data_IF_191911330764
#
_entry.id   IF_191911330764
#
_cell.length_a   1.000
_cell.length_b   1.000
_cell.length_c   1.000
_cell.angle_alpha   90.00
_cell.angle_beta   90.00
_cell.angle_gamma   90.00
#
_symmetry.space_group_name_H-M   'P 1'
#
loop_
_entity.id
_entity.type
_entity.pdbx_description
1 polymer ?
#
# COMPACT_ATOMS: atom_id res chain seq x y z
N UNK A 1 26.59 -13.77 0.86
CA UNK A 1 25.03 -13.54 0.89
C UNK A 1 24.30 -12.65 0.38
N UNK A 2 23.43 -12.75 -0.62
CA UNK A 2 22.97 -11.43 -1.59
C UNK A 2 22.17 -10.63 -0.27
N UNK A 3 22.54 -8.84 -0.33
CA UNK A 3 21.42 -8.57 0.77
C UNK A 3 20.18 -8.33 0.20
N UNK A 4 19.38 -8.80 1.43
CA UNK A 4 17.82 -8.47 1.05
C UNK A 4 17.37 -7.21 1.13
N UNK A 5 16.04 -6.74 -0.03
CA UNK A 5 15.65 -5.85 0.09
C UNK A 5 14.04 -5.26 0.29
N UNK A 6 13.49 -4.52 0.21
CA UNK A 6 12.25 -4.25 0.92
C UNK A 6 11.52 -3.23 0.05
N UNK A 7 10.40 -2.87 -0.22
CA UNK A 7 9.58 -1.88 -0.73
C UNK A 7 8.66 -1.40 0.09
N UNK A 8 8.05 -0.22 1.22
CA UNK A 8 7.20 -0.05 1.76
C UNK A 8 6.30 0.87 1.27
N UNK A 9 4.60 0.35 0.24
CA UNK A 9 3.95 1.76 -0.16
C UNK A 9 3.33 1.91 1.07
N UNK A 10 3.47 3.02 1.90
CA UNK A 10 2.49 2.99 2.58
C UNK A 10 1.43 4.29 3.15
N UNK A 11 0.29 4.69 3.51
CA UNK A 11 -0.73 5.67 3.53
C UNK A 11 0.07 6.68 3.92
N UNK A 12 -0.95 7.35 4.79
CA UNK A 12 -0.79 8.74 5.16
C UNK A 12 -0.06 9.06 6.55
N UNK A 13 -0.04 8.06 7.14
CA UNK A 13 1.33 8.23 8.44
C UNK A 13 2.53 8.85 8.57
N UNK A 14 2.18 9.51 9.40
CA UNK A 14 3.61 10.88 9.11
C UNK A 14 4.58 9.72 10.02
N UNK A 15 5.92 10.12 9.68
CA UNK A 15 7.46 9.67 9.56
C UNK A 15 7.49 9.09 10.86
N UNK A 16 8.36 7.73 10.95
CA UNK A 16 8.56 7.16 12.29
C UNK A 16 7.62 6.51 13.06
N UNK A 17 6.28 6.91 12.61
CA UNK A 17 5.12 6.12 14.13
C UNK A 17 4.68 4.60 13.86
N UNK A 18 4.74 4.13 12.74
CA UNK A 18 4.24 2.84 12.43
C UNK A 18 4.56 2.52 10.36
N UNK A 19 6.08 1.68 10.65
CA UNK A 19 6.82 1.22 9.88
C UNK A 19 6.47 -0.09 10.09
N UNK A 20 6.39 -1.26 8.86
CA UNK A 20 6.43 -2.30 9.11
C UNK A 20 7.81 -2.92 8.61
N UNK A 21 8.69 -1.82 8.54
CA UNK A 21 10.33 -2.00 7.60
C UNK A 21 11.20 -1.60 8.20
N UNK A 22 10.92 -0.38 9.64
CA UNK A 22 12.38 0.58 10.25
C UNK A 22 12.75 -0.71 10.93
N UNK A 23 12.26 -1.83 11.71
CA UNK A 23 13.38 -2.72 12.23
C UNK A 23 14.37 -3.61 11.18
N UNK A 24 14.28 -3.80 9.48
CA UNK A 24 14.83 -4.29 9.14
C UNK A 24 15.93 -3.90 8.76
N UNK A 25 16.08 -2.21 8.60
CA UNK A 25 17.04 -1.61 8.39
C UNK A 25 18.31 -1.61 9.12
N UNK A 26 17.70 -1.90 10.79
CA UNK A 26 18.97 -2.36 11.65
C UNK A 26 19.51 -3.59 11.40
N UNK A 27 19.01 -4.52 10.72
CA UNK A 27 19.60 -5.88 10.55
C UNK A 27 19.95 -6.18 9.14
N UNK A 28 20.33 -4.52 8.18
CA UNK A 28 21.18 -4.49 7.15
C UNK A 28 20.13 -4.86 6.02
N UNK A 29 18.70 -4.98 5.90
CA UNK A 29 18.39 -5.41 4.88
C UNK A 29 18.13 -3.21 4.02
N UNK A 30 17.96 -3.10 2.65
CA UNK A 30 17.34 -1.88 2.26
C UNK A 30 16.82 -2.09 1.38
N UNK A 31 16.19 -0.59 1.42
CA UNK A 31 14.77 -0.87 0.76
C UNK A 31 14.46 0.60 0.72
N UNK A 32 13.04 1.29 -0.23
CA UNK A 32 12.39 2.05 -0.09
C UNK A 32 11.11 2.37 0.28
N UNK A 33 11.19 3.44 1.36
CA UNK A 33 9.19 3.64 1.90
C UNK A 33 9.19 4.64 0.87
N UNK A 34 7.93 4.48 0.42
CA UNK A 34 6.75 5.48 -0.13
C UNK A 34 5.51 5.96 0.55
N UNK A 35 5.49 7.33 1.02
CA UNK A 35 4.70 7.89 1.66
C UNK A 35 3.92 9.17 1.00
N UNK A 36 2.84 9.64 1.11
CA UNK A 36 2.01 10.82 0.91
C UNK A 36 2.93 12.10 1.87
N UNK A 37 2.95 11.57 3.12
CA UNK A 37 3.70 12.56 3.93
C UNK A 37 4.96 11.71 4.67
N UNK A 38 6.02 11.70 3.58
CA UNK A 38 7.42 12.09 3.81
C UNK A 38 7.78 12.93 4.92
N UNK A 39 8.13 12.58 6.31
CA UNK A 39 8.54 14.15 6.86
C UNK A 39 10.21 14.55 6.91
N UNK A 40 10.73 15.36 7.19
CA UNK A 40 12.30 15.91 6.98
C UNK A 40 13.16 14.68 7.23
N UNK A 41 12.83 13.63 7.44
CA UNK A 41 13.55 12.58 7.64
C UNK A 41 15.22 12.33 6.41
N UNK A 42 16.49 12.39 7.79
CA UNK A 42 17.65 12.52 6.62
C UNK A 42 17.90 11.07 6.58
N UNK A 43 17.23 10.20 6.60
CA UNK A 43 17.77 8.80 5.85
C UNK A 43 17.27 8.70 4.51
N UNK A 44 17.76 8.06 3.46
CA UNK A 44 17.35 8.63 2.21
C UNK A 44 16.74 7.49 1.79
N UNK A 45 16.05 6.70 2.32
CA UNK A 45 15.02 5.66 2.49
C UNK A 45 13.96 6.24 2.18
N UNK A 46 13.17 7.17 2.94
CA UNK A 46 12.02 7.60 2.57
C UNK A 46 11.70 8.67 2.00
N UNK A 47 10.32 7.85 1.02
CA UNK A 47 10.41 9.14 0.25
C UNK A 47 9.06 10.02 -0.25
N UNK A 48 8.57 11.03 -0.64
CA UNK A 48 7.25 11.31 -0.83
C UNK A 48 6.88 11.09 -2.33
N UNK A 49 5.41 10.22 -2.42
CA UNK A 49 5.02 9.38 -3.02
C UNK A 49 3.31 9.35 -2.56
N UNK A 50 2.84 9.40 -3.58
CA UNK A 50 1.37 9.68 -3.38
C UNK A 50 0.86 8.36 -4.97
N UNK A 51 0.39 6.83 -4.00
CA UNK A 51 0.38 5.72 -4.57
C UNK A 51 -1.01 5.83 -5.33
N UNK A 52 -1.28 5.38 -6.46
CA UNK A 52 -2.24 5.36 -7.49
C UNK A 52 -2.09 3.84 -8.38
N UNK A 53 -3.21 3.33 -8.40
CA UNK A 53 -3.02 1.59 -9.47
C UNK A 53 -2.42 2.03 -10.91
N UNK A 54 -2.92 3.10 -11.14
CA UNK A 54 -1.80 3.65 -12.30
C UNK A 54 -0.57 4.55 -12.54
N UNK A 55 -0.43 4.98 -10.92
CA UNK A 55 1.03 5.20 -11.28
C UNK A 55 2.23 4.19 -10.53
N UNK A 56 1.40 3.31 -9.67
CA UNK A 56 2.58 2.51 -9.06
C UNK A 56 3.50 1.86 -9.45
N UNK A 57 4.04 1.18 -10.54
CA UNK A 57 4.59 0.47 -11.21
C UNK A 57 5.58 1.92 -12.06
N UNK A 58 5.41 2.77 -12.04
CA UNK A 58 5.99 4.16 -12.76
C UNK A 58 6.80 4.67 -11.89
N UNK A 59 6.32 4.86 -10.34
CA UNK A 59 6.99 4.93 -9.18
C UNK A 59 8.22 4.17 -8.58
N UNK A 60 7.94 2.97 -8.38
CA UNK A 60 8.93 1.28 -8.17
C UNK A 60 10.00 1.91 -9.25
N UNK A 61 9.74 1.74 -10.78
CA UNK A 61 11.32 2.12 -11.47
C UNK A 61 11.61 3.55 -11.13
N UNK A 62 10.87 4.54 -10.69
CA UNK A 62 11.86 5.76 -10.70
C UNK A 62 12.91 5.54 -9.08
N UNK A 63 11.92 4.81 -8.27
CA UNK A 63 13.42 4.58 -6.82
C UNK A 63 13.95 3.09 -7.27
N UNK A 64 14.40 2.82 -8.35
CA UNK A 64 14.93 1.72 -8.66
C UNK A 64 14.66 0.34 -7.87
N UNK A 65 13.38 0.16 -7.54
CA UNK A 65 13.15 -1.12 -6.51
C UNK A 65 12.93 -1.76 -7.67
N UNK A 66 13.91 -2.95 -7.61
CA UNK A 66 13.60 -4.42 -8.19
C UNK A 66 12.25 -4.91 -8.22
N UNK A 67 11.86 -5.93 -9.44
CA UNK A 67 11.05 -6.57 -9.68
C UNK A 67 10.74 -7.47 -8.76
N UNK A 68 12.43 -8.40 -8.57
CA UNK A 68 11.95 -9.94 -7.30
C UNK A 68 12.45 -9.20 -5.97
N UNK A 69 11.93 -7.48 -5.55
CA UNK A 69 12.23 -7.50 -4.29
C UNK A 69 11.68 -8.48 -3.01
N UNK A 70 12.62 -8.56 -2.12
CA UNK A 70 12.43 -9.87 -1.24
C UNK A 70 10.80 -9.46 -0.09
N UNK A 71 11.07 -8.06 -0.20
CA UNK A 71 9.43 -7.78 0.94
C UNK A 71 9.04 -6.64 0.00
N UNK A 72 7.91 -6.83 -0.35
CA UNK A 72 6.91 -5.83 -0.52
C UNK A 72 5.57 -5.38 0.52
N UNK A 73 5.36 -4.34 1.07
CA UNK A 73 4.62 -4.14 1.83
C UNK A 73 3.35 -3.47 1.81
N UNK A 74 2.33 -3.43 2.03
CA UNK A 74 1.03 -2.27 0.74
C UNK A 74 0.15 -2.24 2.29
N UNK A 75 0.29 -0.80 2.48
CA UNK A 75 -0.33 -0.43 3.64
C UNK A 75 -0.50 0.92 3.40
N UNK A 76 -1.84 1.34 2.24
CA UNK A 76 -1.99 2.71 1.86
C UNK A 76 -2.93 2.98 2.41
N UNK A 77 -3.61 2.50 3.53
CA UNK A 77 -5.18 3.27 3.85
C UNK A 77 -6.21 2.88 3.03
N UNK A 78 -6.77 2.20 1.76
CA UNK A 78 -7.38 2.37 0.96
C UNK A 78 -7.19 1.48 0.01
N UNK A 79 -6.36 1.56 -1.18
CA UNK A 79 -6.39 1.09 -3.03
C UNK A 79 -5.35 -0.20 -2.89
N UNK A 80 -5.18 -0.91 -2.02
CA UNK A 80 -4.54 -1.68 -1.28
C UNK A 80 -4.20 -2.67 -2.46
N UNK A 81 -5.33 -3.37 -2.82
CA UNK A 81 -5.65 -4.43 -3.78
C UNK A 81 -5.50 -4.27 -5.10
N UNK A 82 -5.58 -2.62 -5.71
CA UNK A 82 -5.35 -2.27 -6.81
C UNK A 82 -4.31 -1.97 -6.79
N UNK A 83 -3.59 -1.55 -6.11
CA UNK A 83 -2.29 -0.81 -6.56
C UNK A 83 -0.87 -2.66 -6.66
N UNK A 84 -1.66 -3.49 -5.44
CA UNK A 84 -0.94 -4.97 -5.28
C UNK A 84 -1.21 -5.37 -7.01
N UNK A 85 -2.52 -5.61 -7.03
CA UNK A 85 -2.66 -6.06 -8.80
C UNK A 85 -2.30 -5.63 -9.51
N UNK A 86 -1.85 -4.39 -9.69
CA UNK A 86 -1.51 -3.64 -10.90
C UNK A 86 0.25 -3.39 -11.39
N UNK A 87 1.00 -3.72 -9.90
CA UNK A 87 2.74 -4.05 -9.82
C UNK A 87 2.23 -5.88 -9.90
N UNK A 88 1.75 -6.54 -9.70
CA UNK A 88 1.66 -7.67 -9.70
C UNK A 88 2.07 -8.01 -11.34
N UNK A 89 0.25 -7.31 -12.28
CA UNK A 89 0.44 -7.54 -13.53
C UNK A 89 1.64 -6.42 -14.17
N UNK A 90 2.23 -5.52 -13.79
CA UNK A 90 3.79 -4.81 -14.37
C UNK A 90 4.58 -5.92 -14.22
N UNK A 91 4.75 -7.31 -13.54
CA UNK A 91 5.61 -8.07 -13.61
C UNK A 91 6.60 -7.91 -12.54
N UNK A 92 5.82 -7.24 -11.28
CA UNK A 92 6.63 -7.28 -10.10
C UNK A 92 6.55 -8.91 -9.15
N UNK A 93 7.24 -9.57 -9.01
CA UNK A 93 7.27 -11.01 -8.36
C UNK A 93 8.63 -10.73 -6.81
N UNK A 94 7.89 -9.60 -5.96
CA UNK A 94 8.44 -9.75 -4.62
C UNK A 94 8.06 -11.62 -3.89
N UNK A 95 9.25 -11.39 -2.75
CA UNK A 95 9.45 -13.54 -2.46
C UNK A 95 8.11 -12.85 -1.48
N UNK A 96 7.90 -12.04 -0.63
CA UNK A 96 6.70 -12.39 0.66
C UNK A 96 6.19 -10.72 0.42
N UNK A 97 4.38 -10.77 0.39
CA UNK A 97 4.38 -9.68 0.42
C UNK A 97 3.29 -9.87 1.65
N UNK A 98 3.26 -8.52 2.46
CA UNK A 98 2.34 -7.78 3.39
C UNK A 98 1.78 -6.97 3.09
N UNK A 99 0.49 -7.14 3.15
CA UNK A 99 -0.58 -6.52 2.83
C UNK A 99 -1.46 -5.97 4.01
N UNK A 100 -2.14 -4.93 3.99
CA UNK A 100 -3.06 -4.71 5.23
C UNK A 100 -4.54 -5.02 4.28
N UNK A 101 -5.01 -5.83 5.60
CA UNK A 101 -6.70 -6.16 5.48
C UNK A 101 -7.48 -5.37 6.07
N UNK A 102 -8.81 -4.95 6.20
CA UNK A 102 -10.01 -4.32 6.85
C UNK A 102 -10.45 -5.66 7.40
N UNK A 103 -10.69 -6.03 8.28
CA UNK A 103 -11.63 -6.85 9.24
C UNK A 103 -12.79 -6.65 9.15
N UNK A 104 -13.29 -5.71 9.23
CA UNK A 104 -14.78 -5.03 8.99
C UNK A 104 -15.19 -5.32 7.58
N UNK A 105 -14.86 -5.74 6.89
CA UNK A 105 -15.54 -6.54 5.86
C UNK A 105 -16.54 -7.69 6.01
N UNK A 106 -15.56 -8.20 7.03
CA UNK A 106 -15.95 -9.58 7.51
C UNK A 106 -15.17 -10.97 6.82
N UNK A 107 -14.78 -11.81 7.22
CA UNK A 107 -13.84 -13.06 6.63
C UNK A 107 -14.27 -13.52 5.77
N UNK A 108 -15.94 -13.72 5.39
CA UNK A 108 -16.19 -13.98 4.00
C UNK A 108 -16.09 -13.31 2.68
N UNK A 109 -15.88 -11.64 3.18
CA UNK A 109 -16.01 -10.82 1.92
C UNK A 109 -15.02 -10.80 0.79
N UNK A 110 -15.11 -10.52 -0.18
CA UNK A 110 -14.48 -9.93 -1.52
C UNK A 110 -14.61 -8.60 -1.76
N UNK A 111 -15.31 -7.82 -1.03
CA UNK A 111 -15.17 -6.10 -1.07
C UNK A 111 -13.80 -5.65 -1.10
N UNK A 112 -13.48 -4.95 -1.90
CA UNK A 112 -12.72 -3.82 -2.01
C UNK A 112 -12.89 -2.25 -1.68
N UNK A 113 -12.15 -1.22 -1.49
CA UNK A 113 -12.23 0.15 -1.43
C UNK A 113 -12.25 0.05 -3.44
N UNK A 114 -13.31 1.05 -3.45
CA UNK A 114 -13.19 1.47 -5.23
C UNK A 114 -12.12 2.27 -5.47
N UNK A 115 -11.81 2.16 -6.76
CA UNK A 115 -10.36 2.38 -7.80
C UNK A 115 -10.78 4.00 -8.01
N UNK A 116 -11.13 4.54 -6.68
CA UNK A 116 -11.13 6.16 -7.19
C UNK A 116 -10.08 6.64 -6.45
N UNK A 117 -9.73 7.55 -7.53
CA UNK A 117 -8.40 8.65 -7.91
C UNK A 117 -8.61 10.03 -6.75
N UNK A 118 -9.87 10.32 -6.66
CA UNK A 118 -10.23 11.63 -5.89
C UNK A 118 -10.33 11.45 -4.29
N UNK A 119 -9.44 10.93 -3.67
CA UNK A 119 -9.80 11.15 -2.42
C UNK A 119 -9.67 12.22 -1.45
N UNK A 120 -10.83 12.66 -0.28
CA UNK A 120 -10.29 14.04 -0.10
C UNK A 120 -10.01 13.97 1.58
N UNK A 121 -10.21 12.75 1.92
CA UNK A 121 -10.08 12.97 3.92
C UNK A 121 -11.12 11.51 4.24
N UNK A 122 -9.25 10.88 4.86
CA UNK A 122 -9.90 9.65 5.59
C UNK A 122 -10.24 9.78 7.68
N UNK A 123 -11.11 9.26 8.11
CA UNK A 123 -11.60 9.20 9.46
C UNK A 123 -11.61 8.51 10.17
N UNK A 124 -10.85 7.95 10.68
CA UNK A 124 -10.54 7.12 12.34
C UNK A 124 -11.98 7.12 13.01
N UNK A 125 -13.46 6.50 13.20
CA UNK A 125 -14.20 6.92 13.91
C UNK A 125 -14.82 5.38 14.72
N UNK A 126 -14.26 4.87 15.33
CA UNK A 126 -15.32 4.46 16.51
C UNK A 126 -15.34 2.82 15.97
N UNK A 127 -15.40 2.50 14.93
CA UNK A 127 -16.25 1.30 14.11
C UNK A 127 -14.74 0.90 12.99
N UNK A 128 -14.18 1.17 12.76
CA UNK A 128 -13.15 0.95 11.35
C UNK A 128 -12.61 2.25 10.58
N UNK A 129 -11.65 1.82 9.85
CA UNK A 129 -11.02 3.02 9.30
C UNK A 129 -11.97 2.95 7.86
N UNK A 130 -12.87 4.37 7.83
CA UNK A 130 -13.55 5.09 6.97
C UNK A 130 -13.04 6.05 6.02
N UNK A 131 -13.58 5.88 4.78
CA UNK A 131 -12.83 6.56 3.71
C UNK A 131 -14.00 7.54 2.76
N UNK A 132 -13.49 9.01 3.13
CA UNK A 132 -14.03 9.94 1.87
C UNK A 132 -13.94 10.53 0.96
N UNK A 133 -14.40 10.30 -0.20
CA UNK A 133 -14.17 10.45 -1.68
C UNK A 133 -15.63 11.16 -2.48
N UNK A 134 -15.30 12.01 -3.46
CA UNK A 134 -16.19 12.93 -4.37
C UNK A 134 -16.41 11.94 -5.26
N UNK A 135 -17.49 11.56 -5.17
CA UNK A 135 -18.40 10.72 -6.55
C UNK A 135 -18.39 11.59 -8.14
N UNK A 136 -18.97 11.09 -9.04
CA UNK A 136 -18.85 11.55 -10.17
C UNK A 136 -19.50 12.75 -9.97
N UNK A 137 -20.29 12.87 -9.33
CA UNK A 137 -21.39 14.63 -9.21
C UNK A 137 -20.74 14.91 -7.74
N UNK A 138 -19.24 14.99 -7.77
CA UNK A 138 -18.75 15.81 -6.56
C UNK A 138 -20.03 15.52 -4.84
N UNK A 139 -20.27 14.48 -4.91
CA UNK A 139 -21.13 13.97 -3.30
C UNK A 139 -20.12 13.68 -2.43
N UNK A 140 -20.38 13.82 -1.21
CA UNK A 140 -19.44 13.29 -0.29
C UNK A 140 -20.15 12.16 -0.43
N UNK A 141 -18.99 11.04 -0.57
CA UNK A 141 -19.51 9.51 -0.08
C UNK A 141 -18.48 9.18 1.40
N UNK A 142 -19.16 8.26 1.86
CA UNK A 142 -18.81 7.33 2.62
C UNK A 142 -18.46 5.58 2.35
N UNK A 143 -17.26 5.42 2.33
CA UNK A 143 -16.91 3.47 2.21
C UNK A 143 -15.77 3.06 3.37
N UNK A 144 -15.62 1.82 3.28
CA UNK A 144 -14.75 1.45 4.27
C UNK A 144 -13.55 1.46 3.34
N UNK A 145 -12.58 1.63 4.33
CA UNK A 145 -10.98 1.82 3.61
C UNK A 145 -10.38 0.45 3.54
N UNK A 146 -9.65 0.21 2.60
CA UNK A 146 -8.34 -1.20 2.53
C UNK A 146 -9.57 -2.61 1.58
N UNK A 147 -9.29 -2.85 2.04
CA UNK A 147 -9.56 -4.60 0.98
C UNK A 147 -9.95 -5.98 2.19
N UNK A 148 -11.23 -6.66 2.09
CA UNK A 148 -10.99 -7.94 2.59
C UNK A 148 -10.19 -8.57 2.49
N UNK A 149 -9.82 -9.66 3.60
CA UNK A 149 -8.75 -10.66 3.27
C UNK A 149 -9.16 -11.34 2.39
N UNK A 150 -9.96 -11.85 2.10
CA UNK A 150 -10.54 -12.92 0.64
C UNK A 150 -10.33 -12.47 -0.34
N UNK A 151 -10.66 -10.79 -0.60
CA UNK A 151 -10.17 -9.78 -1.81
C UNK A 151 -9.07 -9.68 -1.94
N UNK A 152 -7.79 -9.51 -0.71
CA UNK A 152 -6.66 -9.66 -1.07
C UNK A 152 -6.12 -10.71 -1.93
N UNK A 153 -6.60 -11.82 -0.84
CA UNK A 153 -6.19 -13.53 -1.42
C UNK A 153 -6.56 -13.79 -2.75
N UNK A 154 -7.66 -13.16 -3.36
CA UNK A 154 -7.78 -13.45 -4.63
C UNK A 154 -7.11 -12.64 -5.75
N UNK A 155 -6.25 -11.07 -4.89
CA UNK A 155 -5.55 -10.74 -6.25
C UNK A 155 -4.11 -11.20 -5.88
N UNK A 156 -3.68 -12.02 -4.63
CA UNK A 156 -2.76 -12.27 -4.74
C UNK A 156 -2.66 -13.69 -5.58
N UNK A 157 -3.77 -14.69 -5.53
CA UNK A 157 -3.67 -15.76 -6.90
C UNK A 157 -3.56 -15.48 -8.07
N UNK A 158 -4.71 -14.41 -8.30
CA UNK A 158 -4.54 -13.76 -10.11
C UNK A 158 -2.68 -13.73 -10.13
N UNK A 159 -2.14 -13.27 -9.22
CA UNK A 159 -0.09 -12.44 -9.31
C UNK A 159 0.34 -14.14 -9.19
N UNK A 160 -0.43 -15.57 -9.07
CA UNK A 160 0.27 -16.58 -8.63
C UNK A 160 1.23 -16.90 -7.55
N UNK A 161 0.62 -16.14 -6.11
CA UNK A 161 0.90 -16.42 -4.96
C UNK A 161 0.42 -17.81 -4.60
#
# INVERSE_FOLDING_TARGET
>A
PKMKSFVELAGTIEAGGFSNVLHLIDTGWRGVRLTSRAGSDPTKFIHREVLHPHNAAQTLLKHAVSKEVDLMVVDLDSNDAHVLQALLKAGWRPRVIVAEANSNFGEESTLSFPPIYNYLTYSWSGCGQICYFKDEHMQKRMVMCGVSLRGLARVADQGGY
#
